data_IF_949601885998
#
_entry.id   IF_949601885998
#
_cell.length_a   1.000
_cell.length_b   1.000
_cell.length_c   1.000
_cell.angle_alpha   90.00
_cell.angle_beta   90.00
_cell.angle_gamma   90.00
#
_symmetry.space_group_name_H-M   'P 1'
#
loop_
_entity.id
_entity.type
_entity.pdbx_description
1 polymer ?
#
# COMPACT_ATOMS: atom_id res chain seq x y z
N UNK A 1 19.83 -4.19 32.60
CA UNK A 1 19.37 -5.27 31.78
C UNK A 1 19.88 -4.16 30.69
N UNK A 2 21.06 -4.74 29.85
CA UNK A 2 20.80 -5.41 28.81
C UNK A 2 19.90 -5.32 28.12
N UNK A 3 20.14 -4.64 26.95
CA UNK A 3 20.21 -4.27 25.44
C UNK A 3 19.82 -5.43 24.59
N UNK A 4 18.64 -5.96 23.97
CA UNK A 4 17.91 -6.70 23.02
C UNK A 4 16.44 -5.74 23.13
N UNK A 5 16.40 -5.41 22.41
CA UNK A 5 15.04 -5.40 20.97
C UNK A 5 15.36 -4.58 20.12
N UNK A 6 16.38 -4.68 19.30
CA UNK A 6 16.90 -4.45 17.67
C UNK A 6 14.90 -5.10 17.19
N UNK A 7 14.06 -4.56 17.63
CA UNK A 7 12.43 -5.29 16.68
C UNK A 7 13.08 -5.05 15.11
N UNK A 8 13.41 -5.63 14.60
CA UNK A 8 13.46 -5.31 13.35
C UNK A 8 12.01 -4.62 12.93
N UNK A 9 11.76 -3.53 12.55
CA UNK A 9 10.52 -2.49 12.72
C UNK A 9 9.39 -3.08 11.33
N UNK A 10 9.29 -4.41 11.63
CA UNK A 10 7.99 -4.94 10.21
C UNK A 10 7.03 -3.79 10.64
N UNK A 11 7.06 -2.88 9.80
CA UNK A 11 5.99 -1.55 9.77
C UNK A 11 4.87 -1.89 8.74
N UNK A 12 3.56 -1.70 8.83
CA UNK A 12 2.66 -1.40 8.12
C UNK A 12 3.08 -0.23 7.26
N UNK A 13 3.44 -0.68 5.87
CA UNK A 13 3.63 0.43 4.76
C UNK A 13 2.37 1.29 4.20
N UNK A 14 2.65 2.41 4.87
CA UNK A 14 1.41 3.48 4.26
C UNK A 14 2.03 4.23 3.16
N UNK A 15 1.03 3.88 1.40
CA UNK A 15 1.90 4.80 0.40
C UNK A 15 0.36 5.35 -0.02
N UNK A 16 0.76 6.22 -1.40
CA UNK A 16 -0.39 6.47 -2.14
C UNK A 16 -0.07 6.25 -3.54
N UNK A 17 -1.24 5.40 -4.45
CA UNK A 17 -1.24 5.45 -5.82
C UNK A 17 -1.91 6.03 -6.42
N UNK A 18 -1.81 6.27 -7.88
CA UNK A 18 -2.68 7.16 -8.44
C UNK A 18 -3.64 6.60 -8.79
N UNK A 19 -5.10 7.31 -8.87
CA UNK A 19 -6.45 6.97 -9.74
C UNK A 19 -6.99 7.85 -10.18
N UNK A 20 -7.72 7.16 -11.12
CA UNK A 20 -8.33 8.02 -12.48
C UNK A 20 -9.86 7.40 -12.27
N UNK A 21 -10.68 9.07 -12.10
CA UNK A 21 -12.56 8.33 -12.34
C UNK A 21 -12.66 8.27 -10.43
N UNK A 22 -11.61 8.82 -9.64
CA UNK A 22 -12.08 9.00 -8.36
C UNK A 22 -12.14 10.46 -7.84
N UNK A 23 -13.08 10.76 -6.37
CA UNK A 23 -13.03 11.78 -6.17
C UNK A 23 -11.99 12.46 -5.70
N UNK A 24 -10.67 11.81 -5.18
CA UNK A 24 -9.61 12.20 -4.76
C UNK A 24 -8.41 11.65 -6.21
N UNK A 25 -7.35 12.22 -6.51
CA UNK A 25 -6.36 12.10 -7.56
C UNK A 25 -5.61 11.50 -7.23
N UNK A 26 -5.54 10.74 -5.83
CA UNK A 26 -4.78 9.72 -4.66
C UNK A 26 -5.40 9.24 -4.29
N UNK A 27 -4.92 7.48 -3.98
CA UNK A 27 -5.54 6.87 -3.19
C UNK A 27 -4.91 6.36 -2.16
N UNK A 28 -4.58 6.42 -0.75
CA UNK A 28 -4.39 6.13 0.26
C UNK A 28 -4.24 4.57 0.37
N UNK A 29 -3.30 3.77 0.03
CA UNK A 29 -3.24 2.40 0.40
C UNK A 29 -2.13 1.84 1.39
N UNK A 30 -2.34 0.89 2.12
CA UNK A 30 -1.39 0.17 2.90
C UNK A 30 -1.41 -0.95 2.84
N UNK A 31 -0.16 -1.74 3.06
CA UNK A 31 0.37 -3.36 3.24
C UNK A 31 -0.60 -3.84 3.84
N UNK A 32 -1.22 -5.22 3.42
CA UNK A 32 -2.29 -5.91 4.34
C UNK A 32 -1.81 -6.40 5.46
N UNK A 33 -0.39 -6.99 5.43
CA UNK A 33 0.84 -7.35 6.41
C UNK A 33 1.84 -6.49 6.66
N UNK A 34 3.19 -6.48 7.41
CA UNK A 34 4.39 -5.72 7.79
C UNK A 34 5.48 -6.59 7.03
N UNK A 35 5.42 -5.37 6.11
CA UNK A 35 6.54 -5.77 5.37
C UNK A 35 8.13 -5.15 6.14
N UNK A 36 9.43 -6.29 5.23
CA UNK A 36 10.73 -5.49 5.77
C UNK A 36 11.02 -4.40 5.39
N UNK A 37 12.05 -3.56 5.76
CA UNK A 37 12.64 -2.18 5.56
C UNK A 37 13.13 -2.17 3.96
N UNK A 38 13.67 -3.51 3.81
CA UNK A 38 14.51 -3.32 2.53
C UNK A 38 13.55 -3.49 1.18
N UNK A 39 11.91 -4.39 1.43
CA UNK A 39 11.17 -3.77 0.10
C UNK A 39 10.56 -2.65 0.21
N UNK A 40 10.50 -1.74 1.18
CA UNK A 40 9.72 -0.68 1.18
C UNK A 40 9.93 0.22 0.20
N UNK A 41 11.55 0.00 -0.32
CA UNK A 41 12.04 0.44 -1.82
C UNK A 41 11.57 0.05 -2.82
N UNK A 42 11.44 -1.14 -3.03
CA UNK A 42 10.88 -1.86 -4.24
C UNK A 42 9.23 -1.62 -4.36
N UNK A 43 8.35 -1.50 -3.23
CA UNK A 43 7.24 -1.48 -2.80
C UNK A 43 6.78 0.65 -3.75
N UNK A 44 7.54 0.88 -2.99
CA UNK A 44 7.53 2.52 -3.55
C UNK A 44 7.49 2.45 -4.93
N UNK A 45 8.54 1.82 -5.81
CA UNK A 45 9.16 2.00 -7.21
C UNK A 45 7.97 1.04 -7.80
N UNK A 46 7.25 -0.24 -7.61
CA UNK A 46 5.98 -0.43 -8.41
C UNK A 46 5.09 0.13 -7.88
N UNK A 47 4.89 1.18 -6.68
CA UNK A 47 3.65 1.50 -6.59
C UNK A 47 3.52 3.31 -7.91
N UNK A 48 4.89 3.49 -8.55
CA UNK A 48 5.50 4.84 -9.16
C UNK A 48 5.14 4.23 -10.47
N UNK A 49 3.67 4.44 -10.34
CA UNK A 49 3.53 3.86 -12.11
C UNK A 49 1.95 3.06 -12.09
N UNK A 50 2.22 2.49 -10.99
CA UNK A 50 0.46 1.95 -10.57
C UNK A 50 -0.64 3.10 -10.85
N UNK A 51 -1.70 3.03 -11.67
CA UNK A 51 -2.69 3.62 -11.80
C UNK A 51 -4.15 2.70 -11.18
N UNK A 52 -4.88 3.27 -10.38
CA UNK A 52 -6.05 2.45 -10.19
C UNK A 52 -7.19 3.28 -10.70
N UNK A 53 -8.71 2.56 -11.07
CA UNK A 53 -9.75 2.91 -11.30
C UNK A 53 -10.69 3.08 -9.94
N UNK A 54 -11.25 3.64 -10.13
CA UNK A 54 -12.47 4.03 -9.26
C UNK A 54 -13.68 3.14 -9.80
N UNK A 55 -14.74 3.01 -8.57
CA UNK A 55 -14.71 2.67 -7.52
C UNK A 55 -14.02 1.83 -6.57
N UNK A 56 -13.22 2.25 -5.36
CA UNK A 56 -12.45 1.40 -4.96
C UNK A 56 -13.48 1.41 -3.51
N UNK A 57 -12.97 0.27 -2.74
CA UNK A 57 -13.45 0.04 -1.41
C UNK A 57 -12.15 0.20 -0.23
N UNK A 58 -12.84 0.56 0.87
CA UNK A 58 -11.33 0.11 2.00
C UNK A 58 -11.38 -1.57 2.05
N UNK A 59 -10.40 -1.80 2.34
CA UNK A 59 -9.61 -3.51 1.88
C UNK A 59 -9.65 -3.52 0.54
N UNK A 60 -10.09 -3.12 -0.29
CA UNK A 60 -9.65 -4.05 -1.72
C UNK A 60 -8.35 -3.80 -1.97
N UNK A 61 -8.10 -5.04 -2.65
CA UNK A 61 -6.68 -4.98 -2.90
C UNK A 61 -6.49 -4.86 -3.96
N UNK A 62 -5.53 -3.99 -4.12
CA UNK A 62 -5.18 -3.30 -5.34
C UNK A 62 -4.02 -3.98 -6.24
N UNK A 63 -3.19 -4.32 -5.32
CA UNK A 63 -2.10 -5.31 -5.94
C UNK A 63 -2.08 -6.33 -4.82
N UNK A 64 -1.58 -7.65 -5.45
CA UNK A 64 -1.79 -8.92 -5.06
C UNK A 64 0.14 -9.25 -4.73
N UNK A 65 0.96 -9.85 -3.97
CA UNK A 65 1.97 -10.10 -3.18
C UNK A 65 3.06 -8.91 -3.79
N UNK A 66 3.00 -7.53 -3.39
CA UNK A 66 3.70 -6.45 -3.43
C UNK A 66 5.35 -6.82 -3.80
N UNK A 67 6.25 -6.25 -4.28
CA UNK A 67 7.40 -6.93 -4.04
C UNK A 67 8.19 -8.08 -4.06
N UNK A 68 7.23 -9.03 -4.26
CA UNK A 68 7.73 -10.66 -4.08
C UNK A 68 7.58 -11.05 -2.40
N UNK A 69 7.08 -9.97 -1.80
CA UNK A 69 6.94 -10.25 -0.48
C UNK A 69 5.94 -10.98 0.24
N UNK A 70 4.60 -11.07 -0.60
CA UNK A 70 3.61 -12.06 0.14
C UNK A 70 2.63 -10.86 0.70
N UNK A 71 3.06 -9.84 0.83
CA UNK A 71 2.10 -8.78 0.83
C UNK A 71 1.03 -8.44 0.35
N UNK A 72 0.11 -7.72 0.28
CA UNK A 72 -1.05 -7.22 -0.49
C UNK A 72 -1.19 -5.95 -0.13
N UNK A 73 -1.44 -4.74 -1.58
CA UNK A 73 -1.77 -3.67 -1.47
C UNK A 73 -3.25 -3.51 -1.16
N UNK A 74 -3.41 -3.14 0.04
CA UNK A 74 -5.34 -2.65 -0.06
C UNK A 74 -4.99 -1.23 0.62
N UNK A 75 -6.20 -0.92 -0.32
CA UNK A 75 -6.74 0.43 -0.14
C UNK A 75 -7.44 0.92 1.57
N UNK A 76 -6.87 2.19 2.14
CA UNK A 76 -7.14 2.38 3.43
C UNK A 76 -8.38 3.17 3.14
N UNK A 77 -8.82 3.51 2.33
CA UNK A 77 -10.20 4.74 2.32
C UNK A 77 -10.92 3.93 1.31
N UNK A 78 -12.24 4.33 1.07
CA UNK A 78 -13.36 4.12 -0.09
C UNK A 78 -13.12 5.40 -0.57
N UNK A 79 -12.81 5.13 -2.33
CA UNK A 79 -13.17 6.17 -2.94
C UNK A 79 -13.68 6.43 -4.17
N UNK A 80 -15.42 6.23 -4.37
CA UNK A 80 -16.47 6.25 -5.12
C UNK A 80 -15.96 7.00 -6.71
N UNK A 81 -16.36 6.44 -7.56
CA UNK A 81 -16.74 7.12 -9.17
C UNK A 81 -17.05 8.25 -8.91
N UNK A 82 -16.33 9.66 -9.77
CA UNK A 82 -17.03 10.61 -10.38
C UNK A 82 -17.35 10.56 -11.87
N UNK A 83 -18.25 9.92 -12.06
CA UNK A 83 -18.80 9.86 -13.34
C UNK A 83 -20.00 10.96 -13.55
#
# INVERSE_FOLDING_TARGET
MSKEEGTNPKRTVCSTVRIIGGRYPRLPVRTSEPVPKEKIKEVINQLKGLTVKAPVRRGDVILRNVAGTGADIIAEMDVEETS
#
